data_IF_286747864952
#
_entry.id   IF_286747864952
#
_cell.length_a   1.000
_cell.length_b   1.000
_cell.length_c   1.000
_cell.angle_alpha   90.00
_cell.angle_beta   90.00
_cell.angle_gamma   90.00
#
_symmetry.space_group_name_H-M   'P 1'
#
loop_
_entity.id
_entity.type
_entity.pdbx_description
1 polymer ?
#
# COMPACT_ATOMS: atom_id res chain seq x y z
N UNK A 1 -22.24 4.11 -8.83
CA UNK A 1 -22.80 4.24 -7.41
C UNK A 1 -21.92 4.97 -6.14
N UNK A 2 -21.97 6.33 -6.10
CA UNK A 2 -21.16 6.49 -5.47
C UNK A 2 -20.22 6.00 -4.16
N UNK A 3 -18.96 6.34 -4.46
CA UNK A 3 -17.62 5.52 -3.25
C UNK A 3 -18.36 5.72 -1.73
N UNK A 4 -19.09 5.07 -0.80
CA UNK A 4 -19.23 5.74 0.42
C UNK A 4 -17.67 5.42 0.85
N UNK A 5 -17.28 6.36 0.94
CA UNK A 5 -16.27 7.42 1.77
C UNK A 5 -16.55 7.13 3.75
N UNK A 6 -17.22 7.56 4.18
CA UNK A 6 -17.88 7.37 5.51
C UNK A 6 -17.51 5.94 6.10
N UNK A 7 -18.19 4.93 5.09
CA UNK A 7 -17.81 3.66 6.00
C UNK A 7 -16.76 2.73 5.34
N UNK A 8 -15.88 3.20 4.61
CA UNK A 8 -14.60 2.87 3.94
C UNK A 8 -13.57 3.37 5.41
N UNK A 9 -13.61 4.40 5.66
CA UNK A 9 -13.02 5.39 6.77
C UNK A 9 -12.86 4.63 7.96
N UNK A 10 -14.43 4.18 8.19
CA UNK A 10 -14.48 3.82 9.51
C UNK A 10 -14.19 2.47 9.46
N UNK A 11 -14.41 1.50 8.23
CA UNK A 11 -13.60 0.20 8.54
C UNK A 11 -12.13 0.46 8.77
N UNK A 12 -11.26 1.13 8.12
CA UNK A 12 -10.02 1.69 8.36
C UNK A 12 -9.72 1.67 10.04
N UNK A 13 -10.44 2.71 10.64
CA UNK A 13 -10.09 3.34 11.73
C UNK A 13 -10.42 1.97 12.66
N UNK A 14 -11.03 1.07 12.47
CA UNK A 14 -11.61 -0.31 12.82
C UNK A 14 -10.42 -1.61 12.98
N UNK A 15 -9.33 -0.96 12.48
CA UNK A 15 -8.64 -2.00 11.40
C UNK A 15 -9.28 -3.17 11.02
N UNK A 16 -9.92 -2.80 9.83
CA UNK A 16 -11.10 -3.87 8.87
C UNK A 16 -10.66 -3.71 7.94
N UNK A 17 -9.80 -3.02 7.17
CA UNK A 17 -8.92 -2.91 6.03
C UNK A 17 -7.15 -3.04 6.08
N UNK A 18 -6.78 -3.72 5.47
CA UNK A 18 -5.90 -4.14 4.55
C UNK A 18 -5.04 -3.48 3.28
N UNK A 19 -4.43 -2.52 3.70
CA UNK A 19 -3.46 -2.41 2.03
C UNK A 19 -2.60 -3.02 1.64
N UNK A 20 -2.45 -3.72 0.10
CA UNK A 20 -1.87 -4.07 -0.87
C UNK A 20 -1.37 -2.53 -1.75
N UNK A 21 0.32 -2.29 -1.17
CA UNK A 21 0.94 -1.27 -2.06
C UNK A 21 1.69 -2.55 -3.28
N UNK A 22 1.53 -1.35 -3.98
CA UNK A 22 2.11 -2.05 -5.53
C UNK A 22 3.27 -1.07 -6.06
N UNK A 23 3.34 -1.18 -7.20
CA UNK A 23 4.72 -0.55 -8.05
C UNK A 23 4.41 0.69 -8.25
N UNK A 24 3.38 1.25 -8.89
CA UNK A 24 2.91 2.28 -9.43
C UNK A 24 3.15 3.58 -8.27
N UNK A 25 3.22 3.65 -6.54
CA UNK A 25 3.68 4.02 -6.25
C UNK A 25 5.31 4.41 -6.03
N UNK A 26 5.71 3.38 -6.76
CA UNK A 26 7.36 4.04 -6.59
C UNK A 26 7.80 4.63 -7.58
N UNK A 27 8.09 5.89 -6.95
CA UNK A 27 8.26 6.94 -8.03
C UNK A 27 9.46 6.97 -7.85
N UNK A 28 10.49 7.95 -8.79
CA UNK A 28 11.97 8.67 -8.73
C UNK A 28 11.74 9.73 -8.99
N UNK A 29 12.52 10.92 -8.61
CA UNK A 29 12.38 12.06 -9.24
C UNK A 29 14.25 12.67 -9.03
N UNK A 30 14.71 13.28 -10.22
CA UNK A 30 15.98 13.72 -11.02
C UNK A 30 15.91 14.56 -11.54
N UNK A 31 16.72 15.48 -11.31
CA UNK A 31 17.90 16.74 -12.45
C UNK A 31 17.97 16.43 -13.45
N UNK A 32 17.47 16.88 -14.65
CA UNK A 32 17.58 16.46 -15.91
C UNK A 32 19.11 16.04 -16.40
N UNK A 33 19.81 16.87 -15.54
CA UNK A 33 21.34 17.42 -15.75
C UNK A 33 22.23 16.17 -15.03
N UNK A 34 21.77 15.70 -13.69
CA UNK A 34 22.04 14.64 -12.65
C UNK A 34 21.58 13.59 -13.83
N UNK A 35 20.52 12.99 -14.68
CA UNK A 35 20.29 11.75 -15.67
C UNK A 35 21.27 11.68 -16.81
N UNK A 36 21.76 13.32 -17.24
CA UNK A 36 22.87 13.36 -18.17
C UNK A 36 24.39 12.95 -17.95
N UNK A 37 24.49 13.55 -16.53
CA UNK A 37 25.67 12.61 -16.19
C UNK A 37 26.16 11.33 -15.65
N UNK A 38 24.71 10.15 -15.33
CA UNK A 38 24.65 8.97 -15.34
C UNK A 38 24.78 8.58 -16.93
N UNK A 39 24.55 9.50 -18.01
CA UNK A 39 25.26 8.50 -18.93
C UNK A 39 23.65 8.25 -19.82
N UNK A 40 22.31 8.35 -19.07
CA UNK A 40 21.18 8.29 -19.51
C UNK A 40 20.75 8.63 -20.86
N UNK A 41 20.02 7.77 -22.26
CA UNK A 41 19.81 8.55 -23.21
C UNK A 41 18.43 9.27 -23.25
N UNK A 42 18.40 10.37 -23.72
CA UNK A 42 17.67 11.06 -24.20
C UNK A 42 16.15 11.13 -24.38
N UNK A 43 16.08 9.59 -24.71
CA UNK A 43 14.94 9.44 -25.02
C UNK A 43 14.18 8.90 -23.81
N UNK A 44 15.16 8.00 -22.89
CA UNK A 44 14.46 7.53 -22.04
C UNK A 44 14.21 9.05 -20.91
N UNK A 45 15.50 9.57 -21.13
CA UNK A 45 14.71 11.33 -20.19
C UNK A 45 13.47 11.80 -20.94
N UNK A 46 13.35 12.02 -21.77
CA UNK A 46 11.49 12.41 -22.66
C UNK A 46 10.81 11.56 -22.09
N UNK A 47 11.15 10.12 -21.88
CA UNK A 47 9.82 8.91 -21.46
C UNK A 47 9.53 9.36 -19.79
N UNK A 48 9.83 10.28 -19.15
CA UNK A 48 9.65 10.71 -17.81
C UNK A 48 8.28 11.60 -17.63
N UNK A 49 8.02 11.84 -16.60
CA UNK A 49 7.06 12.85 -16.49
C UNK A 49 7.97 14.17 -16.14
N UNK A 50 7.31 15.28 -17.15
CA UNK A 50 8.63 16.51 -17.25
C UNK A 50 8.21 17.56 -16.12
N UNK A 51 8.67 17.88 -15.18
CA UNK A 51 8.75 18.77 -13.83
C UNK A 51 9.78 20.18 -14.28
N UNK A 52 9.78 20.46 -15.56
CA UNK A 52 10.60 21.56 -15.38
C UNK A 52 12.01 20.97 -15.34
N UNK A 53 12.93 21.94 -14.11
CA UNK A 53 14.52 20.92 -14.40
C UNK A 53 14.74 19.68 -13.82
N UNK A 54 13.57 19.04 -13.00
CA UNK A 54 14.03 17.41 -12.99
C UNK A 54 12.55 16.97 -13.41
N UNK A 55 12.58 15.42 -14.00
CA UNK A 55 12.14 14.46 -14.10
C UNK A 55 11.97 13.20 -13.57
N UNK A 56 10.72 12.92 -13.26
CA UNK A 56 9.90 11.86 -12.36
C UNK A 56 9.30 10.37 -13.56
N UNK A 57 9.98 9.60 -12.67
CA UNK A 57 9.83 8.05 -13.17
C UNK A 57 9.32 7.40 -12.42
N UNK A 58 8.97 5.97 -12.94
CA UNK A 58 8.15 4.51 -11.87
C UNK A 58 9.95 4.31 -11.85
N UNK A 59 9.88 3.64 -10.57
CA UNK A 59 11.33 3.01 -10.44
C UNK A 59 12.01 1.79 -10.92
N UNK A 60 10.69 1.02 -11.33
CA UNK A 60 11.40 -0.14 -12.60
C UNK A 60 11.60 0.26 -13.56
N UNK A 61 10.77 1.63 -14.42
CA UNK A 61 11.69 1.76 -15.89
C UNK A 61 12.92 2.34 -15.54
N UNK A 62 13.22 3.47 -14.25
CA UNK A 62 14.74 3.42 -14.32
C UNK A 62 14.93 2.70 -13.96
N UNK A 63 15.00 1.31 -13.15
CA UNK A 63 16.05 0.12 -12.95
C UNK A 63 16.06 -0.78 -14.13
N UNK A 64 15.13 -0.98 -14.75
CA UNK A 64 15.65 -1.50 -16.01
C UNK A 64 16.70 -0.44 -16.87
N UNK A 65 16.21 0.55 -17.02
CA UNK A 65 17.44 1.50 -17.85
C UNK A 65 18.72 1.17 -17.37
N UNK A 66 19.15 1.47 -15.82
CA UNK A 66 20.10 1.41 -15.12
C UNK A 66 20.79 -0.28 -15.23
N UNK A 67 19.89 -1.22 -15.09
CA UNK A 67 20.43 -2.65 -15.92
C UNK A 67 20.96 -2.40 -16.64
N UNK A 68 20.30 -2.12 -17.80
CA UNK A 68 20.41 -2.39 -19.32
C UNK A 68 22.16 -1.48 -19.81
N UNK A 69 22.38 -0.05 -18.72
CA UNK A 69 23.64 0.42 -18.97
C UNK A 69 24.98 -0.23 -18.23
N UNK A 70 24.35 -1.46 -17.32
CA UNK A 70 25.53 -1.45 -16.52
C UNK A 70 25.83 -3.17 -17.17
N UNK A 71 25.37 -3.67 -17.72
CA UNK A 71 25.34 -5.09 -18.01
C UNK A 71 25.21 -5.42 -19.72
N UNK A 72 24.12 -4.62 -20.41
CA UNK A 72 23.51 -4.63 -21.47
C UNK A 72 24.28 -4.98 -22.85
N UNK A 73 24.54 -5.26 -23.25
CA UNK A 73 25.22 -5.22 -24.62
C UNK A 73 24.47 -5.61 -25.67
N UNK A 74 24.70 -4.33 -26.57
CA UNK A 74 24.04 -4.55 -28.31
C UNK A 74 22.20 -3.30 -28.15
N UNK A 75 21.30 -3.76 -28.87
CA UNK A 75 19.88 -3.04 -28.58
C UNK A 75 19.40 -3.71 -27.13
N UNK A 76 18.74 -2.87 -26.70
CA UNK A 76 17.56 -2.96 -26.21
C UNK A 76 16.62 -3.94 -26.53
N UNK A 77 15.70 -4.31 -25.26
CA UNK A 77 14.24 -4.76 -26.04
C UNK A 77 13.76 -4.23 -26.52
N UNK A 78 12.69 -4.20 -27.29
CA UNK A 78 11.78 -3.47 -28.03
C UNK A 78 10.51 -2.86 -26.55
N UNK A 79 10.28 -4.08 -26.17
CA UNK A 79 9.66 -3.67 -24.47
C UNK A 79 10.30 -2.93 -23.57
N UNK A 80 10.89 -1.90 -22.99
CA UNK A 80 11.68 -1.52 -21.95
C UNK A 80 11.28 -1.84 -20.56
N UNK A 81 10.98 -3.23 -20.20
CA UNK A 81 10.44 -3.32 -18.34
C UNK A 81 11.26 -4.09 -18.18
N UNK A 82 11.57 -3.81 -16.72
CA UNK A 82 12.40 -4.79 -15.63
C UNK A 82 12.25 -6.00 -16.14
N UNK A 83 11.48 -6.66 -16.34
CA UNK A 83 10.98 -7.97 -16.81
C UNK A 83 11.63 -9.12 -18.23
N UNK A 84 11.41 -7.36 -19.00
CA UNK A 84 12.48 -8.25 -20.27
C UNK A 84 13.79 -7.70 -20.31
N UNK A 85 14.04 -6.59 -19.78
CA UNK A 85 15.52 -6.55 -19.19
C UNK A 85 15.79 -7.74 -18.70
N UNK A 86 15.50 -7.96 -17.38
CA UNK A 86 16.47 -8.97 -16.73
C UNK A 86 16.21 -10.60 -17.60
N UNK A 87 15.21 -10.90 -18.50
CA UNK A 87 15.42 -11.98 -19.68
C UNK A 87 16.16 -11.48 -20.35
N UNK A 88 16.35 -10.94 -20.82
CA UNK A 88 17.27 -10.33 -21.96
C UNK A 88 18.76 -10.38 -21.83
N UNK A 89 18.93 -10.00 -20.43
CA UNK A 89 20.57 -10.15 -19.90
C UNK A 89 20.99 -11.76 -19.04
N UNK A 90 19.68 -12.44 -18.49
CA UNK A 90 20.42 -13.72 -18.62
C UNK A 90 20.34 -14.33 -19.89
N UNK A 91 19.95 -13.90 -20.96
CA UNK A 91 20.59 -14.57 -22.25
C UNK A 91 21.92 -14.02 -22.28
N UNK A 92 22.37 -13.42 -22.07
CA UNK A 92 23.81 -12.26 -21.92
C UNK A 92 24.42 -13.82 -21.01
N UNK A 93 23.98 -14.50 -20.27
CA UNK A 93 25.01 -14.98 -18.93
C UNK A 93 24.59 -14.10 -18.10
N UNK A 94 24.74 -13.20 -17.66
CA UNK A 94 24.29 -12.27 -16.38
C UNK A 94 23.71 -13.39 -15.18
N UNK A 95 24.36 -13.21 -13.92
CA UNK A 95 23.77 -13.78 -13.32
C UNK A 95 22.86 -12.87 -12.20
N UNK A 96 21.51 -13.82 -11.62
CA UNK A 96 20.76 -13.22 -10.72
C UNK A 96 21.47 -12.43 -9.55
N UNK A 97 22.80 -12.95 -9.43
CA UNK A 97 23.09 -12.22 -7.87
C UNK A 97 23.85 -11.16 -8.21
N UNK A 98 24.13 -10.69 -9.62
CA UNK A 98 24.31 -9.55 -10.14
C UNK A 98 23.64 -8.60 -10.30
N UNK A 99 22.69 -9.20 -10.90
CA UNK A 99 21.42 -8.48 -11.36
C UNK A 99 21.05 -7.50 -9.86
N UNK A 100 20.77 -8.60 -8.94
CA UNK A 100 20.22 -8.61 -7.48
C UNK A 100 20.92 -7.48 -6.60
N UNK A 101 22.42 -7.20 -7.06
CA UNK A 101 23.25 -6.72 -6.15
C UNK A 101 23.04 -5.14 -6.57
N UNK A 102 23.28 -4.88 -7.98
CA UNK A 102 23.33 -3.89 -9.00
C UNK A 102 21.60 -2.70 -8.58
N UNK A 103 20.66 -3.65 -8.68
CA UNK A 103 19.13 -3.02 -8.04
C UNK A 103 19.59 -2.42 -6.47
N UNK A 104 20.11 -3.46 -5.91
CA UNK A 104 20.26 -3.02 -4.45
C UNK A 104 20.92 -1.73 -4.03
N UNK A 105 22.59 -1.82 -5.09
CA UNK A 105 23.32 -0.50 -5.04
C UNK A 105 22.55 0.58 -5.39
N UNK A 106 21.65 0.49 -7.10
CA UNK A 106 20.95 1.87 -7.41
C UNK A 106 19.82 2.46 -6.19
N UNK A 107 19.04 1.38 -5.47
CA UNK A 107 17.57 1.67 -4.97
C UNK A 107 18.39 2.35 -3.10
N UNK A 108 19.86 1.41 -2.85
CA UNK A 108 20.18 2.04 -1.62
C UNK A 108 20.25 3.65 -1.88
N UNK A 109 21.12 3.55 -3.01
CA UNK A 109 22.18 5.45 -3.26
C UNK A 109 21.27 6.45 -3.85
N UNK A 110 19.77 6.16 -3.70
CA UNK A 110 18.79 7.50 -3.70
C UNK A 110 17.88 8.00 -2.67
N UNK A 111 18.38 9.22 -2.68
CA UNK A 111 17.99 9.83 -1.38
C UNK A 111 16.74 10.15 -1.07
N UNK A 112 16.34 10.47 0.21
CA UNK A 112 14.79 10.95 0.20
C UNK A 112 14.59 11.90 -0.72
N UNK A 113 15.04 13.17 -1.09
CA UNK A 113 14.93 14.26 -2.47
C UNK A 113 14.58 13.31 -3.88
N UNK A 114 14.78 12.29 -4.31
CA UNK A 114 15.31 11.16 -5.04
C UNK A 114 14.10 10.81 -5.10
N UNK A 115 13.57 10.14 -4.21
CA UNK A 115 12.68 9.19 -3.44
C UNK A 115 10.81 10.03 -3.46
N UNK A 116 9.83 9.87 -4.10
CA UNK A 116 8.79 10.42 -4.45
C UNK A 116 8.23 9.41 -3.32
N UNK A 117 8.59 10.16 -1.80
CA UNK A 117 7.79 9.56 -0.39
C UNK A 117 6.11 9.96 0.02
N UNK A 118 5.59 10.70 -0.29
CA UNK A 118 4.93 11.78 -0.01
C UNK A 118 3.49 10.91 -0.02
N UNK A 119 3.39 9.70 -0.74
CA UNK A 119 2.04 8.62 -0.67
C UNK A 119 2.29 7.37 0.34
N UNK A 120 3.29 7.18 0.67
CA UNK A 120 3.57 6.42 1.49
C UNK A 120 3.90 6.89 2.97
N UNK A 121 4.20 7.97 2.87
CA UNK A 121 4.21 8.95 3.91
C UNK A 121 2.43 9.25 4.42
N UNK A 122 1.33 9.56 3.44
CA UNK A 122 -0.18 9.65 3.92
C UNK A 122 -0.65 7.73 4.63
N UNK A 123 -0.06 7.16 3.83
CA UNK A 123 -0.03 5.98 4.32
C UNK A 123 0.10 5.72 5.11
N UNK A 124 1.42 5.95 6.18
CA UNK A 124 1.69 5.67 7.47
C UNK A 124 0.93 6.56 8.46
N UNK A 125 0.82 7.97 8.27
CA UNK A 125 0.07 8.50 8.85
C UNK A 125 -1.46 8.02 9.60
N UNK A 126 -1.76 7.42 8.56
CA UNK A 126 -3.47 6.54 8.98
C UNK A 126 -3.91 5.42 9.79
N UNK A 127 -3.41 5.96 11.24
CA UNK A 127 -3.22 4.58 12.55
C UNK A 127 -4.23 3.51 12.14
N UNK A 128 -5.59 3.72 11.43
CA UNK A 128 -5.90 2.27 11.35
C UNK A 128 -5.30 1.29 10.49
N UNK A 129 -4.27 1.48 9.90
CA UNK A 129 -3.71 0.19 9.52
C UNK A 129 -2.44 -0.39 10.33
N UNK A 130 -2.71 -1.85 10.75
CA UNK A 130 -2.41 -2.30 11.57
C UNK A 130 -1.30 -3.85 11.34
N UNK A 131 -1.91 -3.35 9.76
CA UNK A 131 -0.98 -4.59 8.79
C UNK A 131 -0.84 -4.00 7.56
N UNK A 132 -0.09 -4.05 6.68
CA UNK A 132 0.10 -3.65 5.52
C UNK A 132 1.13 -4.43 4.34
N UNK A 133 0.72 -4.66 3.41
CA UNK A 133 1.19 -5.83 2.57
C UNK A 133 2.11 -4.72 1.53
N UNK A 134 3.13 -5.17 0.98
CA UNK A 134 3.38 -4.44 -0.48
C UNK A 134 4.11 -5.78 -1.08
N UNK A 135 4.28 -5.47 -2.60
CA UNK A 135 4.55 -6.44 -3.45
C UNK A 135 5.68 -5.89 -4.06
N UNK A 136 6.14 -4.51 -3.82
CA UNK A 136 7.52 -3.51 -4.05
C UNK A 136 8.84 -4.15 -3.41
N UNK A 137 10.03 -3.95 -4.58
CA UNK A 137 11.42 -5.18 -4.01
C UNK A 137 11.93 -3.74 -3.55
N UNK A 138 11.64 -2.15 -3.30
CA UNK A 138 12.02 -1.09 -2.92
C UNK A 138 11.81 -1.06 -1.37
N UNK A 139 12.53 -0.67 -0.69
CA UNK A 139 12.09 -0.12 1.01
C UNK A 139 11.59 1.39 0.80
N UNK A 140 10.88 1.82 0.33
CA UNK A 140 10.04 2.91 -0.06
C UNK A 140 9.29 3.41 1.47
N UNK A 141 8.35 2.69 1.53
CA UNK A 141 7.67 2.22 2.88
C UNK A 141 8.10 2.79 3.97
N UNK A 142 9.14 1.61 4.22
CA UNK A 142 9.93 1.35 5.68
C UNK A 142 10.38 2.98 6.04
N UNK A 143 10.86 3.35 4.88
CA UNK A 143 11.63 4.72 5.13
C UNK A 143 10.77 5.66 5.03
N UNK A 144 9.50 5.78 5.00
CA UNK A 144 8.42 6.65 4.96
C UNK A 144 8.04 6.63 6.52
N UNK A 145 8.06 5.53 7.42
CA UNK A 145 8.16 5.14 8.70
C UNK A 145 8.86 5.60 9.22
N UNK A 146 10.35 5.73 8.79
CA UNK A 146 11.34 6.10 9.51
C UNK A 146 11.48 7.75 9.69
N UNK A 147 11.44 8.19 8.79
CA UNK A 147 11.25 9.50 8.36
C UNK A 147 10.06 10.30 9.21
N UNK A 148 8.39 9.79 8.84
CA UNK A 148 7.72 10.27 9.91
C UNK A 148 8.25 9.85 11.39
N UNK A 149 9.36 9.32 12.16
CA UNK A 149 9.70 8.39 13.51
C UNK A 149 8.62 8.10 13.89
N UNK A 150 7.45 6.91 13.10
CA UNK A 150 6.62 6.04 13.65
C UNK A 150 6.87 4.83 13.64
N UNK A 151 7.35 4.46 14.61
CA UNK A 151 7.75 2.90 15.00
C UNK A 151 6.60 1.55 14.59
N UNK A 152 7.53 0.52 13.58
CA UNK A 152 6.61 -0.32 13.45
C UNK A 152 7.47 -1.67 13.98
N UNK A 153 6.52 -2.62 13.83
CA UNK A 153 6.48 -4.26 14.43
C UNK A 153 7.62 -4.63 13.90
N UNK A 154 7.51 -4.71 12.68
CA UNK A 154 8.39 -5.93 11.96
C UNK A 154 8.39 -5.06 10.65
N UNK A 155 9.31 -5.15 9.64
CA UNK A 155 9.08 -5.60 8.21
C UNK A 155 9.53 -6.72 8.02
N UNK A 156 8.70 -7.67 7.36
CA UNK A 156 9.38 -8.99 7.65
C UNK A 156 8.90 -9.16 5.85
N UNK A 157 10.32 -10.05 5.31
CA UNK A 157 10.43 -10.30 4.23
C UNK A 157 10.52 -11.74 3.56
N UNK A 158 9.94 -12.28 2.68
CA UNK A 158 9.52 -13.07 2.13
C UNK A 158 10.37 -12.78 1.15
N UNK A 159 11.60 -13.77 1.31
CA UNK A 159 12.69 -14.14 0.68
C UNK A 159 12.43 -15.48 0.08
N UNK A 160 13.31 -15.71 -0.79
CA UNK A 160 13.37 -17.16 -1.17
C UNK A 160 15.34 -17.47 -1.11
N UNK A 161 15.66 -18.51 -0.36
CA UNK A 161 15.09 -18.73 0.90
C UNK A 161 14.40 -18.00 1.53
N UNK A 162 13.02 -18.60 2.67
CA UNK A 162 12.63 -17.66 3.65
C UNK A 162 13.83 -17.29 5.04
N UNK A 163 13.58 -15.92 5.58
CA UNK A 163 14.37 -15.85 6.53
C UNK A 163 13.89 -16.94 7.74
N UNK A 164 15.13 -16.95 8.62
CA UNK A 164 14.83 -17.65 9.89
C UNK A 164 13.67 -16.74 11.14
N UNK A 165 12.94 -16.86 11.65
CA UNK A 165 12.22 -16.58 12.05
C UNK A 165 12.96 -16.24 13.81
N UNK A 166 13.06 -15.25 14.35
CA UNK A 166 12.79 -15.42 15.90
C UNK A 166 11.75 -15.43 16.65
N UNK A 167 11.15 -16.30 17.04
CA UNK A 167 10.10 -17.12 17.77
C UNK A 167 9.49 -16.05 19.27
N UNK A 168 10.61 -15.53 19.23
CA UNK A 168 10.80 -14.94 20.96
C UNK A 168 10.53 -13.63 20.57
N UNK A 169 10.20 -13.09 19.04
CA UNK A 169 10.14 -11.71 19.17
C UNK A 169 8.54 -11.05 20.03
N UNK A 170 8.40 -10.27 20.73
CA UNK A 170 7.38 -10.06 20.91
C UNK A 170 6.61 -8.84 20.31
N UNK A 171 5.52 -8.86 19.46
CA UNK A 171 4.47 -8.37 18.60
C UNK A 171 4.22 -7.13 19.44
N UNK A 172 4.24 -6.35 19.68
CA UNK A 172 3.35 -5.36 20.12
C UNK A 172 2.27 -4.95 18.87
N UNK A 173 0.98 -5.27 19.26
CA UNK A 173 -0.62 -5.00 18.56
C UNK A 173 -0.55 -3.11 18.32
N UNK A 174 -0.37 -2.06 18.99
CA UNK A 174 -0.39 -1.39 19.21
C UNK A 174 0.20 -1.10 17.59
N UNK A 175 1.24 -1.73 17.29
CA UNK A 175 2.58 -1.15 15.84
C UNK A 175 2.05 -1.42 14.45
N UNK A 176 2.07 -1.45 13.58
CA UNK A 176 2.13 -1.53 12.11
C UNK A 176 3.00 -2.41 11.55
N UNK A 177 2.42 -4.16 11.41
CA UNK A 177 3.23 -4.72 10.93
C UNK A 177 3.11 -4.66 8.97
N UNK A 178 4.78 -4.88 8.58
CA UNK A 178 5.09 -4.72 7.00
C UNK A 178 5.49 -5.80 6.73
N UNK A 179 4.33 -6.56 5.32
CA UNK A 179 4.77 -7.70 4.90
C UNK A 179 5.32 -7.60 3.54
N UNK A 180 6.48 -8.06 3.36
CA UNK A 180 6.98 -7.64 1.60
C UNK A 180 6.83 -8.84 0.92
N UNK A 181 6.04 -8.77 0.56
CA UNK A 181 4.91 -10.49 0.04
C UNK A 181 6.50 -10.94 -1.31
N UNK A 182 6.97 -10.32 -2.14
CA UNK A 182 7.51 -10.42 -3.09
C UNK A 182 8.91 -10.17 -2.98
N UNK A 183 9.23 -10.64 -1.92
CA UNK A 183 10.79 -9.81 -1.43
C UNK A 183 10.95 -8.60 -1.26
N UNK A 184 12.03 -8.05 -1.15
CA UNK A 184 12.69 -6.59 -0.86
C UNK A 184 14.05 -6.64 -0.48
N UNK A 185 14.82 -5.32 -1.37
CA UNK A 185 16.29 -5.07 -1.40
C UNK A 185 16.87 -5.09 -0.22
N UNK A 186 15.99 -4.95 0.86
CA UNK A 186 17.02 -5.26 2.45
C UNK A 186 16.72 -6.98 2.69
N UNK A 187 16.03 -7.78 2.00
CA UNK A 187 16.20 -9.72 1.88
C UNK A 187 17.05 -9.82 1.41
N UNK A 188 17.06 -10.93 0.98
CA UNK A 188 18.16 -12.11 0.25
C UNK A 188 17.43 -11.87 -1.28
N UNK A 189 16.42 -12.22 -1.75
CA UNK A 189 16.18 -11.81 -2.90
C UNK A 189 14.61 -11.12 -3.11
N UNK A 190 14.64 -10.82 -4.20
CA UNK A 190 12.75 -10.42 -4.88
C UNK A 190 12.58 -10.25 -6.06
N UNK A 191 11.31 -10.84 -6.72
CA UNK A 191 11.02 -10.36 -8.13
C UNK A 191 11.09 -9.49 -8.40
N UNK A 192 11.84 -9.87 -9.94
CA UNK A 192 11.39 -8.87 -10.99
C UNK A 192 10.93 -9.51 -11.98
N UNK A 193 11.14 -10.31 -12.56
CA UNK A 193 10.16 -11.51 -13.53
C UNK A 193 9.12 -11.58 -13.29
N UNK A 194 8.27 -12.12 -13.97
CA UNK A 194 7.02 -13.22 -14.29
C UNK A 194 7.59 -14.39 -13.72
N UNK A 195 8.07 -14.69 -13.67
CA UNK A 195 8.74 -16.13 -13.40
C UNK A 195 9.13 -16.54 -12.08
N UNK A 196 10.01 -15.31 -11.15
CA UNK A 196 9.89 -15.13 -9.85
C UNK A 196 8.94 -14.68 -9.35
N UNK A 197 8.04 -13.54 -9.91
CA UNK A 197 6.82 -13.37 -8.97
C UNK A 197 5.89 -14.74 -9.04
N UNK A 198 5.47 -15.73 -9.91
CA UNK A 198 4.64 -17.46 -9.61
C UNK A 198 5.67 -17.71 -8.50
N UNK A 199 7.00 -18.00 -8.05
CA UNK A 199 7.64 -18.92 -7.43
C UNK A 199 7.01 -18.21 -6.22
N UNK A 200 6.65 -16.74 -5.82
CA UNK A 200 6.62 -15.89 -4.31
C UNK A 200 4.82 -16.20 -4.33
N UNK A 201 3.91 -16.61 -5.55
CA UNK A 201 2.84 -16.72 -5.19
C UNK A 201 2.29 -17.92 -4.71
N UNK A 202 3.10 -18.92 -5.57
CA UNK A 202 3.41 -20.25 -5.10
C UNK A 202 3.32 -20.92 -4.11
N UNK A 203 4.61 -19.91 -2.94
CA UNK A 203 4.66 -19.74 -2.07
C UNK A 203 4.22 -19.64 -0.79
N UNK A 204 3.21 -18.54 -1.14
CA UNK A 204 1.85 -18.09 -0.39
C UNK A 204 1.01 -18.87 -0.31
N UNK A 205 0.79 -19.52 -1.94
CA UNK A 205 -0.55 -20.49 -1.72
C UNK A 205 -0.24 -21.40 -0.96
N UNK A 206 1.13 -22.28 -0.53
CA UNK A 206 1.25 -23.23 -0.04
C UNK A 206 0.96 -22.99 1.59
N UNK A 207 1.52 -21.71 1.78
CA UNK A 207 1.40 -21.44 2.92
C UNK A 207 1.63 -22.49 4.30
N UNK A 208 2.61 -23.37 4.19
CA UNK A 208 2.66 -24.76 5.07
C UNK A 208 3.88 -23.72 6.66
N UNK A 209 4.92 -22.69 5.60
CA UNK A 209 5.35 -21.73 6.84
C UNK A 209 4.75 -20.93 7.84
N UNK A 210 5.13 -20.76 8.80
CA UNK A 210 4.60 -19.67 10.22
C UNK A 210 4.41 -18.71 9.58
N UNK A 211 5.39 -18.08 9.34
CA UNK A 211 5.50 -16.98 8.38
C UNK A 211 4.13 -16.44 7.96
N UNK A 212 3.75 -17.25 6.62
CA UNK A 212 2.54 -17.27 6.14
C UNK A 212 1.70 -17.58 6.61
N UNK A 213 1.61 -18.53 7.58
CA UNK A 213 0.54 -18.74 8.73
C UNK A 213 0.06 -17.37 9.48
N UNK A 214 0.98 -16.61 9.72
CA UNK A 214 1.14 -15.46 10.67
C UNK A 214 0.32 -14.09 9.95
N UNK A 215 0.55 -14.19 8.67
CA UNK A 215 -0.02 -13.46 7.36
C UNK A 215 -1.53 -13.41 7.51
N UNK A 216 -1.63 -14.47 7.35
CA UNK A 216 -3.27 -15.13 7.00
C UNK A 216 -3.82 -14.89 7.87
N UNK A 217 -3.40 -14.80 8.76
CA UNK A 217 -4.12 -14.86 10.16
C UNK A 217 -4.34 -13.39 10.75
N UNK A 218 -3.45 -12.74 10.23
CA UNK A 218 -3.74 -11.03 10.60
C UNK A 218 -4.52 -9.96 9.59
N UNK A 219 -4.49 -11.23 8.40
CA UNK A 219 -5.62 -10.38 7.68
C UNK A 219 -6.87 -11.15 7.01
N UNK A 220 -6.72 -12.29 7.84
CA UNK A 220 -8.31 -13.04 7.80
C UNK A 220 -9.69 -12.52 7.71
N UNK A 221 -10.25 -11.43 8.83
CA UNK A 221 -11.36 -10.72 8.74
C UNK A 221 -11.14 -9.58 8.26
N UNK A 222 -10.22 -9.25 7.50
CA UNK A 222 -9.94 -7.82 7.17
C UNK A 222 -9.98 -7.79 5.64
N UNK A 223 -10.96 -6.20 5.54
CA UNK A 223 -11.41 -6.02 3.99
C UNK A 223 -9.83 -5.59 3.08
N UNK A 224 -9.53 -6.33 1.55
CA UNK A 224 -7.90 -6.33 1.20
C UNK A 224 -8.46 -4.76 0.02
N UNK A 225 -7.62 -3.79 0.32
CA UNK A 225 -7.03 -2.78 -0.28
C UNK A 225 -6.20 -2.95 -1.10
N UNK A 226 -5.84 -3.10 -2.38
CA UNK A 226 -5.25 -2.94 -3.25
C UNK A 226 -4.96 -1.76 -4.15
N UNK A 227 -3.69 -1.28 -4.16
CA UNK A 227 -3.48 0.11 -4.08
C UNK A 227 -2.18 0.19 -5.04
N UNK A 228 -2.04 0.51 -6.67
CA UNK A 228 -0.95 0.76 -7.42
C UNK A 228 -0.59 -0.43 -7.39
N UNK A 229 -0.96 -1.35 -7.81
CA UNK A 229 -0.77 -3.34 -8.03
C UNK A 229 -1.33 -3.39 -9.95
N UNK A 230 -0.03 -3.18 -10.84
CA UNK A 230 -0.06 -2.69 -11.99
C UNK A 230 0.65 -4.40 -12.45
N UNK A 231 -0.54 -5.58 -12.07
CA UNK A 231 -0.26 -6.59 -12.51
C UNK A 231 -1.34 -6.79 -13.87
N UNK A 232 -0.40 -8.08 -14.86
CA UNK A 232 -1.13 -8.65 -15.79
C UNK A 232 -2.60 -9.43 -15.43
N UNK A 233 -3.43 -9.21 -15.70
CA UNK A 233 -5.00 -9.69 -15.98
C UNK A 233 -5.25 -10.74 -15.31
N UNK A 234 -4.23 -11.75 -15.55
CA UNK A 234 -4.96 -13.53 -15.08
C UNK A 234 -3.84 -13.36 -13.68
N UNK A 235 -2.55 -12.54 -13.12
CA UNK A 235 -1.94 -12.35 -12.31
C UNK A 235 -2.71 -11.79 -11.29
N UNK A 236 -3.35 -11.05 -11.27
CA UNK A 236 -4.01 -9.93 -10.54
C UNK A 236 -5.54 -10.64 -10.04
N UNK A 237 -6.32 -11.70 -11.02
CA UNK A 237 -7.15 -12.79 -10.14
C UNK A 237 -6.15 -13.43 -9.65
N UNK A 238 -5.53 -14.52 -9.72
CA UNK A 238 -4.88 -15.33 -8.45
C UNK A 238 -4.26 -14.41 -7.29
N UNK A 239 -3.39 -13.28 -7.47
CA UNK A 239 -2.89 -12.63 -6.52
C UNK A 239 -4.18 -12.24 -5.55
N UNK A 240 -5.08 -11.89 -5.93
CA UNK A 240 -6.51 -11.50 -5.13
C UNK A 240 -7.31 -12.77 -4.56
N UNK A 241 -7.13 -13.58 -4.81
CA UNK A 241 -7.73 -14.97 -4.71
C UNK A 241 -7.06 -15.43 -3.98
N UNK A 242 -4.91 -15.44 -3.74
CA UNK A 242 -4.34 -15.89 -2.70
C UNK A 242 -4.24 -15.53 -1.56
N UNK A 243 -4.93 -14.00 -1.40
CA UNK A 243 -4.43 -13.24 -0.76
C UNK A 243 -5.64 -13.29 0.28
N UNK A 244 -6.83 -13.03 -0.52
CA UNK A 244 -8.46 -12.86 0.38
C UNK A 244 -8.14 -14.47 0.54
N UNK A 245 -7.66 -15.57 0.36
CA UNK A 245 -8.30 -17.19 0.61
C UNK A 245 -9.23 -17.30 0.80
N UNK A 246 -10.68 -16.85 -0.16
CA UNK A 246 -11.44 -17.00 -0.62
C UNK A 246 -11.80 -16.82 -2.04
N UNK A 247 -12.92 -17.71 -2.54
CA UNK A 247 -13.41 -17.35 -4.11
C UNK A 247 -13.56 -15.96 -3.99
N UNK A 248 -13.75 -15.57 -5.13
CA UNK A 248 -14.43 -14.44 -5.77
C UNK A 248 -15.82 -14.64 -5.65
N UNK A 249 -16.78 -15.59 -6.78
CA UNK A 249 -17.99 -15.41 -6.12
C UNK A 249 -18.30 -16.19 -4.17
N UNK A 250 -19.44 -15.42 -4.02
CA UNK A 250 -19.52 -15.95 -2.73
C UNK A 250 -19.07 -15.35 -1.58
N UNK A 251 -17.76 -14.62 -1.64
CA UNK A 251 -16.96 -14.38 -0.99
C UNK A 251 -17.61 -13.40 0.12
N UNK A 252 -17.35 -13.60 1.43
CA UNK A 252 -17.32 -12.55 2.12
C UNK A 252 -16.67 -11.51 2.23
N UNK A 253 -15.21 -11.28 1.98
CA UNK A 253 -14.22 -10.04 1.97
C UNK A 253 -13.93 -9.34 1.24
N UNK A 254 -14.63 -8.19 1.70
CA UNK A 254 -14.62 -6.89 0.95
C UNK A 254 -13.27 -6.78 0.16
N UNK A 255 -13.42 -6.44 -0.99
CA UNK A 255 -11.92 -6.07 -1.98
C UNK A 255 -12.08 -4.92 -2.76
N UNK A 256 -11.19 -3.95 -2.85
CA UNK A 256 -11.40 -2.84 -2.99
C UNK A 256 -9.78 -2.72 -4.19
N UNK A 257 -10.30 -2.02 -5.10
CA UNK A 257 -8.98 -2.22 -6.18
C UNK A 257 -9.13 -0.70 -6.40
N UNK A 258 -7.69 -0.40 -6.46
CA UNK A 258 -7.24 1.50 -7.07
C UNK A 258 -6.00 1.41 -7.54
N UNK A 259 -6.07 0.73 -8.68
CA UNK A 259 -4.61 0.48 -9.54
C UNK A 259 -4.67 0.89 -10.84
N UNK A 260 -3.88 1.68 -11.36
CA UNK A 260 -3.57 2.44 -12.61
C UNK A 260 -3.92 2.23 -14.21
N UNK A 261 -3.75 0.65 -14.08
CA UNK A 261 -3.85 -0.26 -15.26
C UNK A 261 -5.40 -0.66 -15.26
N UNK A 262 -6.06 -1.15 -14.15
CA UNK A 262 -7.24 -1.26 -14.04
C UNK A 262 -8.88 -1.26 -14.80
N UNK A 263 -8.52 0.14 -15.56
CA UNK A 263 -9.19 0.57 -16.35
C UNK A 263 -8.60 0.24 -17.84
N UNK A 264 -7.75 -0.16 -18.12
CA UNK A 264 -7.38 -0.25 -19.52
C UNK A 264 -7.67 -1.80 -20.01
N UNK A 265 -7.81 -2.61 -18.92
CA UNK A 265 -7.87 -3.85 -19.15
C UNK A 265 -9.49 -4.09 -18.94
N UNK A 266 -10.04 -3.61 -19.96
CA UNK A 266 -11.22 -4.01 -20.15
C UNK A 266 -12.30 -6.01 -19.58
N UNK A 267 -11.17 -6.31 -19.31
CA UNK A 267 -11.54 -7.80 -18.83
C UNK A 267 -11.73 -8.26 -17.81
N UNK A 268 -10.50 -7.51 -17.41
CA UNK A 268 -10.21 -7.55 -15.62
C UNK A 268 -11.15 -6.73 -15.26
N UNK A 269 -11.23 -5.42 -15.50
CA UNK A 269 -12.49 -4.29 -14.95
C UNK A 269 -13.54 -5.01 -14.87
N UNK A 270 -14.32 -5.71 -15.99
CA UNK A 270 -15.33 -6.55 -16.19
C UNK A 270 -15.29 -7.95 -15.05
N UNK A 271 -14.80 -8.59 -15.18
CA UNK A 271 -14.45 -9.60 -14.22
C UNK A 271 -14.60 -9.18 -12.52
N UNK A 272 -14.06 -7.97 -12.30
CA UNK A 272 -13.60 -7.56 -10.67
C UNK A 272 -15.02 -6.99 -10.59
N UNK A 273 -15.66 -5.89 -10.91
CA UNK A 273 -17.04 -5.49 -10.93
C UNK A 273 -18.26 -6.88 -11.23
N UNK A 274 -17.99 -8.22 -11.40
CA UNK A 274 -19.15 -8.64 -11.49
C UNK A 274 -18.64 -9.97 -10.20
N UNK A 275 -17.59 -9.67 -9.46
CA UNK A 275 -17.22 -10.51 -8.65
C UNK A 275 -16.88 -9.86 -7.30
N UNK A 276 -17.90 -9.37 -6.74
CA UNK A 276 -17.93 -8.90 -5.60
C UNK A 276 -16.51 -7.67 -5.22
N UNK A 277 -16.04 -7.27 -6.34
CA UNK A 277 -14.59 -6.22 -6.12
C UNK A 277 -15.10 -4.93 -6.20
N UNK A 278 -14.84 -3.91 -5.38
CA UNK A 278 -15.19 -2.62 -5.46
C UNK A 278 -13.87 -2.07 -6.40
N UNK A 279 -14.15 -2.00 -7.56
CA UNK A 279 -13.03 -0.99 -8.76
C UNK A 279 -13.56 0.75 -8.14
N UNK A 280 -12.26 0.92 -7.82
CA UNK A 280 -11.67 2.03 -7.78
C UNK A 280 -11.86 3.00 -9.23
N UNK A 281 -12.34 4.09 -9.70
CA UNK A 281 -11.84 4.19 -11.22
C UNK A 281 -10.49 4.95 -11.22
N UNK A 282 -9.84 4.40 -11.86
CA UNK A 282 -8.31 5.42 -12.06
C UNK A 282 -8.20 5.46 -13.30
N UNK A 283 -8.51 6.73 -13.97
CA UNK A 283 -8.43 7.27 -15.68
C UNK A 283 -6.85 6.39 -15.65
N UNK A 284 -5.41 6.35 -15.17
CA UNK A 284 -4.65 6.11 -15.75
C UNK A 284 -4.06 7.04 -16.54
N UNK A 285 -2.90 6.76 -17.11
CA UNK A 285 -2.05 7.98 -18.16
C UNK A 285 -2.93 8.12 -19.73
N UNK A 286 -4.25 7.17 -20.18
CA UNK A 286 -4.61 6.64 -21.38
C UNK A 286 -5.78 7.12 -21.96
N UNK A 287 -6.85 7.43 -20.38
CA UNK A 287 -7.87 7.11 -20.44
C UNK A 287 -8.65 9.06 -20.65
N UNK A 288 -8.82 8.16 -22.52
CA UNK A 288 -10.14 10.22 -22.75
C UNK A 288 -11.66 9.27 -21.98
N UNK A 289 -11.77 10.49 -21.42
CA UNK A 289 -13.45 10.37 -20.29
C UNK A 289 -14.90 10.24 -21.28
N UNK A 290 -14.02 9.38 -22.20
CA UNK A 290 -15.56 8.32 -22.91
C UNK A 290 -15.82 7.36 -22.46
N UNK A 291 -17.27 7.73 -22.24
CA UNK A 291 -18.19 6.36 -21.35
C UNK A 291 -17.97 6.20 -20.07
N UNK A 292 -17.69 7.59 -19.09
CA UNK A 292 -18.24 8.28 -17.87
C UNK A 292 -19.40 8.31 -17.66
N UNK A 293 -20.23 7.85 -16.98
CA UNK A 293 -21.71 8.48 -16.77
C UNK A 293 -21.44 9.42 -15.70
N UNK A 294 -22.38 10.54 -15.64
CA UNK A 294 -22.63 11.60 -14.60
C UNK A 294 -22.61 11.05 -12.84
N UNK A 295 -22.06 10.67 -12.29
CA UNK A 295 -21.88 10.93 -10.78
C UNK A 295 -20.51 10.26 -9.64
N UNK A 296 -20.24 9.12 -10.92
CA UNK A 296 -18.67 8.56 -9.98
C UNK A 296 -17.65 9.57 -10.36
N UNK A 297 -16.69 9.85 -9.44
CA UNK A 297 -15.38 10.55 -9.30
C UNK A 297 -14.61 9.30 -9.59
N UNK A 298 -13.57 10.32 -10.97
CA UNK A 298 -12.41 9.16 -11.61
C UNK A 298 -11.04 10.27 -10.74
N UNK A 299 -10.15 9.43 -10.45
CA UNK A 299 -9.16 9.54 -10.15
C UNK A 299 -7.98 9.59 -11.25
N UNK A 300 -7.11 10.77 -11.58
CA UNK A 300 -6.14 10.07 -12.17
C UNK A 300 -5.10 8.96 -12.14
N UNK A 301 -4.61 9.16 -10.76
CA UNK A 301 -3.64 7.85 -10.44
C UNK A 301 -4.22 7.02 -9.23
N UNK A 302 -3.65 6.50 -8.49
CA UNK A 302 -3.40 5.86 -7.62
C UNK A 302 -2.94 6.67 -6.52
N UNK A 303 -2.12 7.28 -6.69
CA UNK A 303 -2.05 8.33 -5.70
C UNK A 303 -2.53 9.70 -5.22
N UNK A 304 -3.64 10.18 -6.52
CA UNK A 304 -4.58 10.78 -6.23
C UNK A 304 -5.87 10.43 -4.86
N UNK A 305 -6.05 9.12 -5.35
CA UNK A 305 -6.64 8.25 -4.28
C UNK A 305 -6.14 8.04 -3.46
N UNK A 306 -4.76 8.01 -2.72
CA UNK A 306 -4.55 7.86 -1.74
C UNK A 306 -4.40 9.39 -0.81
N UNK A 307 -4.33 10.57 -1.83
CA UNK A 307 -4.58 11.96 -1.21
C UNK A 307 -5.73 11.90 -0.72
N UNK A 308 -7.16 11.59 -1.52
CA UNK A 308 -8.34 11.88 -0.75
C UNK A 308 -8.70 11.10 0.31
N UNK A 309 -8.03 9.77 -0.07
CA UNK A 309 -8.13 9.28 1.46
C UNK A 309 -7.46 9.51 2.64
N UNK A 310 -6.45 10.16 2.89
CA UNK A 310 -6.21 10.74 3.77
C UNK A 310 -6.60 12.62 4.03
N UNK A 311 -7.21 12.95 2.99
CA UNK A 311 -7.81 14.19 3.31
C UNK A 311 -8.83 14.00 3.88
N UNK A 312 -9.99 13.08 3.86
CA UNK A 312 -11.26 12.23 4.55
C UNK A 312 -10.83 11.70 5.48
N UNK A 313 -9.62 11.08 5.52
CA UNK A 313 -9.44 10.67 6.75
C UNK A 313 -9.20 11.42 8.17
N UNK A 314 -8.59 12.47 7.77
CA UNK A 314 -8.20 13.47 8.24
C UNK A 314 -9.49 14.44 8.86
N UNK A 315 -10.02 14.50 8.09
CA UNK A 315 -11.69 15.48 8.35
C UNK A 315 -12.49 14.42 8.95
N UNK A 316 -12.34 13.13 8.88
CA UNK A 316 -13.00 12.38 9.94
C UNK A 316 -12.42 12.09 11.20
N UNK A 317 -10.93 11.97 11.63
CA UNK A 317 -10.52 12.30 12.41
C UNK A 317 -10.55 13.60 13.32
N UNK A 318 -10.61 15.02 12.58
CA UNK A 318 -10.86 16.34 13.22
C UNK A 318 -12.81 16.12 13.73
N UNK A 319 -13.24 15.75 13.11
CA UNK A 319 -14.84 15.57 13.49
C UNK A 319 -14.82 14.69 14.89
N UNK A 320 -14.31 13.39 14.80
CA UNK A 320 -14.32 12.67 15.85
C UNK A 320 -13.58 13.52 16.90
N UNK A 321 -12.61 14.16 16.72
CA UNK A 321 -11.96 14.57 17.75
C UNK A 321 -12.37 15.64 18.40
N UNK A 322 -13.22 16.62 17.74
CA UNK A 322 -13.92 18.00 18.40
C UNK A 322 -15.51 17.10 18.36
N UNK A 323 -16.27 15.74 18.04
CA UNK A 323 -16.87 15.52 19.14
C UNK A 323 -16.92 15.10 20.41
N UNK A 324 -15.74 14.74 20.49
CA UNK A 324 -15.42 13.49 21.79
C UNK A 324 -15.26 15.30 22.74
N UNK A 325 -14.51 15.80 22.30
CA UNK A 325 -14.76 16.84 23.20
C UNK A 325 -16.35 17.67 23.20
N UNK A 326 -17.16 17.78 22.81
CA UNK A 326 -18.40 17.95 23.13
C UNK A 326 -19.29 16.68 23.43
N UNK A 327 -18.41 15.55 23.96
CA UNK A 327 -18.59 14.44 23.91
C UNK A 327 -18.22 14.19 25.46
N UNK A 328 -17.59 14.99 26.25
CA UNK A 328 -16.97 14.97 27.35
C UNK A 328 -17.65 14.39 28.60
N UNK A 329 -18.59 12.99 28.41
CA UNK A 329 -20.07 13.15 29.19
C UNK A 329 -19.54 11.44 30.36
N UNK A 330 -19.00 12.20 31.66
CA UNK A 330 -18.81 10.62 32.26
C UNK A 330 -20.10 10.15 33.03
N UNK A 331 -20.32 9.27 32.57
CA UNK A 331 -21.77 8.25 33.31
C UNK A 331 -20.71 7.42 34.71
N UNK A 332 -21.50 8.02 35.29
CA UNK A 332 -21.58 7.54 36.94
C UNK A 332 -22.48 6.13 37.15
N UNK A 333 -22.06 5.23 37.19
CA UNK A 333 -22.74 3.82 37.66
C UNK A 333 -22.98 3.78 39.36
N UNK A 334 -24.23 3.81 39.66
CA UNK A 334 -24.35 3.88 41.08
C UNK A 334 -25.57 2.83 41.99
N UNK A 335 -25.16 2.78 43.24
CA UNK A 335 -26.30 2.08 44.31
C UNK A 335 -27.28 3.33 44.15
N UNK A 336 -28.80 2.88 44.33
CA UNK A 336 -29.50 3.54 44.77
C UNK A 336 -29.10 4.55 46.35
N UNK A 337 -28.50 3.56 47.11
CA UNK A 337 -27.68 3.82 48.40
C UNK A 337 -27.26 4.96 48.55
N UNK A 338 -26.43 5.22 47.39
CA UNK A 338 -25.05 6.04 46.97
C UNK A 338 -25.62 7.48 46.15
N UNK A 339 -26.51 8.00 45.85
CA UNK A 339 -27.38 8.82 45.31
C UNK A 339 -26.81 10.12 45.65
N UNK A 340 -27.02 10.14 47.19
CA UNK A 340 -26.91 11.70 47.60
C UNK A 340 -25.45 12.08 46.89
N UNK A 341 -23.98 11.01 47.37
CA UNK A 341 -22.91 11.16 46.97
C UNK A 341 -22.46 11.26 45.60
N UNK A 342 -23.18 10.47 44.68
CA UNK A 342 -22.59 10.65 43.28
C UNK A 342 -23.43 11.78 42.64
N UNK A 343 -24.34 12.59 43.18
CA UNK A 343 -25.12 13.94 42.62
C UNK A 343 -24.48 14.87 43.17
N UNK A 344 -23.40 14.89 44.55
CA UNK A 344 -22.32 15.52 44.74
C UNK A 344 -21.42 15.86 43.57
N UNK A 345 -20.66 14.33 43.46
CA UNK A 345 -19.96 13.91 42.46
C UNK A 345 -20.27 15.33 40.60
N UNK A 346 -21.39 14.45 40.18
CA UNK A 346 -21.58 15.37 39.34
C UNK A 346 -21.74 16.43 39.23
N UNK A 347 -22.28 17.18 40.13
CA UNK A 347 -22.56 18.98 40.23
C UNK A 347 -20.71 19.24 39.97
N UNK A 348 -19.48 18.71 40.71
CA UNK A 348 -18.58 19.11 40.86
C UNK A 348 -17.81 19.21 39.29
N UNK A 349 -17.99 17.99 38.69
CA UNK A 349 -17.46 17.29 37.39
C UNK A 349 -18.47 18.33 36.67
N UNK A 350 -19.55 18.80 36.82
CA UNK A 350 -20.57 19.92 36.04
C UNK A 350 -19.65 21.46 36.03
N UNK A 351 -19.74 21.64 37.38
CA UNK A 351 -18.92 23.07 37.42
C UNK A 351 -17.43 23.28 36.47
N UNK A 352 -16.97 22.13 36.52
CA UNK A 352 -15.34 21.94 35.86
C UNK A 352 -15.71 21.90 34.08
N UNK A 353 -16.96 22.22 33.81
CA UNK A 353 -17.18 22.03 32.30
C UNK A 353 -17.53 20.59 31.88
N UNK A 354 -17.32 19.08 32.52
CA UNK A 354 -17.25 18.08 32.08
C UNK A 354 -19.24 17.78 32.52
N UNK A 355 -19.29 17.30 31.22
CA UNK A 355 -20.85 16.66 30.85
C UNK A 355 -20.74 15.70 31.95
N UNK A 356 -22.11 15.23 32.72
CA UNK A 356 -22.54 13.92 33.67
C UNK A 356 -23.94 13.63 32.98
N UNK A 357 -23.93 11.98 33.07
CA UNK A 357 -25.41 11.23 33.36
C UNK A 357 -25.40 10.41 34.32
N UNK A 358 -26.56 9.88 34.56
CA UNK A 358 -26.96 9.12 34.61
C UNK A 358 -27.85 7.77 33.86
N UNK A 359 -27.63 6.68 35.02
CA UNK A 359 -28.84 5.80 34.25
C UNK A 359 -29.74 5.71 33.71
N UNK A 360 -30.68 6.77 34.80
CA UNK A 360 -32.05 7.20 35.08
C UNK A 360 -32.02 8.37 34.27
N UNK A 361 -31.31 8.84 33.50
CA UNK A 361 -31.51 9.93 32.18
C UNK A 361 -31.47 9.31 30.95
N UNK A 362 -31.58 8.21 30.77
CA UNK A 362 -31.87 7.81 29.35
C UNK A 362 -32.57 6.90 29.19
N UNK A 363 -34.15 7.17 29.78
CA UNK A 363 -35.16 6.68 29.68
C UNK A 363 -36.50 7.65 29.02
#
# INVERSE_FOLDING_TARGET
MSFNWRSFIYNINNNGVVPVIGNDLSMVRFLKEDLTRLGMSNSFIESGVDEGDSVTFNLYDYLASRLWDIYGVGEPPIVYTIDKVVLQLHKQHVLDNDINNAIKNEVSNLTDEQIFLEPFRKLAEITGFDTILTVNPDNFLERAFEAAEIPVNESVNYSIPLPALDQNKKQDRALVSIYNLMGNIQGYNFALTEEQSLEYLHMLQKGEDTICKDLFDAIKDKAILLIGCSFPDWFMRFFIRIIAKERFKNGIKTKYVACDHTLQDIELSYFLEHNATKVIRIAGPTVTKEGLTDGDKVYRDSIEFIDEMHRVWKEYRGDVVDRIRFKEKVFLSYSWDDKSVVERLKNEFEKNGISVFFDDDAL
#
